data_IF_079453964405
#
_entry.id   IF_079453964405
#
_cell.length_a   1.000
_cell.length_b   1.000
_cell.length_c   1.000
_cell.angle_alpha   90.00
_cell.angle_beta   90.00
_cell.angle_gamma   90.00
#
_symmetry.space_group_name_H-M   'P 1'
#
loop_
_entity.id
_entity.type
_entity.pdbx_description
1 polymer ?
#
# COMPACT_ATOMS: atom_id res chain seq x y z
N UNK A 1 41.95 45.00 28.31
CA UNK A 1 41.35 45.44 29.73
C UNK A 1 40.43 45.12 29.88
N UNK A 2 40.02 43.42 30.81
CA UNK A 2 38.74 42.91 29.88
C UNK A 2 38.62 42.79 31.53
N UNK A 3 37.13 43.02 31.76
CA UNK A 3 36.18 42.36 33.35
C UNK A 3 36.19 41.45 33.21
N UNK A 4 36.59 41.20 34.73
CA UNK A 4 35.84 39.49 35.00
C UNK A 4 35.75 39.31 36.58
N UNK A 5 34.43 39.23 36.36
CA UNK A 5 34.07 39.31 37.74
C UNK A 5 33.33 38.16 37.81
N UNK A 6 33.71 36.58 38.80
CA UNK A 6 33.50 35.53 38.69
C UNK A 6 33.03 35.04 39.87
N UNK A 7 31.15 34.72 39.70
CA UNK A 7 30.54 34.49 40.54
C UNK A 7 29.85 33.05 39.85
N UNK A 8 30.06 31.77 40.05
CA UNK A 8 29.37 30.66 39.92
C UNK A 8 28.34 29.98 40.41
N UNK A 9 27.21 29.90 40.02
CA UNK A 9 26.51 29.00 40.88
C UNK A 9 26.44 27.32 41.14
N UNK A 10 26.69 27.47 42.61
CA UNK A 10 26.86 26.12 43.30
C UNK A 10 26.21 24.56 42.79
N UNK A 11 26.74 23.95 43.15
CA UNK A 11 26.81 21.98 42.27
C UNK A 11 25.56 21.55 43.22
N UNK A 12 24.59 20.76 42.58
CA UNK A 12 23.87 20.53 42.76
C UNK A 12 23.86 19.34 43.59
N UNK A 13 24.40 19.56 44.44
CA UNK A 13 24.62 18.22 45.87
C UNK A 13 23.41 18.98 46.91
N UNK A 14 22.68 18.32 47.31
CA UNK A 14 21.57 18.44 48.47
C UNK A 14 22.46 18.33 49.74
N UNK A 15 22.39 19.60 50.33
CA UNK A 15 22.65 20.44 51.42
C UNK A 15 21.51 19.45 52.83
N UNK A 16 22.20 18.23 53.70
CA UNK A 16 21.66 17.45 54.37
C UNK A 16 22.29 17.41 55.64
N UNK A 17 21.88 17.53 56.69
CA UNK A 17 22.78 17.08 58.09
C UNK A 17 23.05 15.69 58.38
N UNK A 18 24.00 15.13 58.89
CA UNK A 18 24.40 13.93 58.71
C UNK A 18 23.23 12.63 59.47
N UNK A 19 22.59 13.75 60.19
CA UNK A 19 21.57 12.99 61.12
C UNK A 19 19.80 12.72 60.30
N UNK A 20 19.76 13.96 59.18
CA UNK A 20 18.96 13.82 58.44
C UNK A 20 18.95 12.68 57.23
N UNK A 21 20.49 13.18 57.34
CA UNK A 21 20.27 11.88 55.72
C UNK A 21 19.58 10.23 56.50
N UNK A 22 21.34 10.10 57.64
CA UNK A 22 20.80 8.76 58.11
C UNK A 22 19.21 8.49 58.40
N UNK A 23 18.48 9.17 59.03
CA UNK A 23 16.58 8.93 58.91
C UNK A 23 16.08 9.22 57.90
N UNK A 24 16.80 9.54 56.88
CA UNK A 24 15.87 9.58 55.50
C UNK A 24 16.16 8.52 54.98
N UNK A 25 16.96 7.57 54.88
CA UNK A 25 17.62 6.23 54.58
C UNK A 25 16.89 5.15 55.65
N UNK A 26 16.56 5.34 56.44
CA UNK A 26 15.74 4.29 57.34
C UNK A 26 14.56 4.27 57.48
N UNK A 27 14.13 5.89 56.96
CA UNK A 27 12.35 6.12 56.80
C UNK A 27 11.85 5.77 54.81
N UNK A 28 12.99 5.70 54.23
CA UNK A 28 12.68 5.39 52.79
C UNK A 28 12.70 6.45 52.13
N UNK A 29 13.06 7.65 52.56
CA UNK A 29 12.24 8.99 52.09
C UNK A 29 13.65 9.56 51.28
N UNK A 30 13.08 9.61 50.35
CA UNK A 30 14.08 10.86 48.81
C UNK A 30 14.69 11.97 49.25
N UNK A 31 15.64 12.16 50.29
CA UNK A 31 15.87 13.90 50.38
C UNK A 31 15.88 14.85 49.27
N UNK A 32 15.52 14.21 47.70
CA UNK A 32 15.09 15.27 46.66
C UNK A 32 13.97 15.72 46.64
N UNK A 33 13.04 15.16 47.44
CA UNK A 33 11.88 15.83 47.44
C UNK A 33 11.13 16.42 49.13
N UNK A 34 11.85 16.59 49.62
CA UNK A 34 12.54 17.32 51.31
C UNK A 34 13.05 18.58 51.12
N UNK A 35 11.79 19.65 51.42
CA UNK A 35 12.67 20.67 51.44
C UNK A 35 13.20 20.96 52.88
N UNK A 36 14.55 21.99 52.90
CA UNK A 36 15.10 21.98 53.57
C UNK A 36 14.84 23.86 54.51
N UNK A 37 14.68 23.66 56.19
CA UNK A 37 14.57 24.88 56.61
C UNK A 37 15.78 25.21 57.25
N UNK A 38 16.62 24.34 57.33
CA UNK A 38 17.96 24.98 58.39
C UNK A 38 18.20 25.66 57.15
N UNK A 39 19.68 26.46 58.02
CA UNK A 39 20.89 27.06 57.45
C UNK A 39 21.30 27.18 56.00
N UNK A 40 20.93 28.51 54.95
CA UNK A 40 21.43 28.00 53.42
C UNK A 40 20.80 26.78 52.69
N UNK A 41 19.00 26.67 53.39
CA UNK A 41 18.21 25.49 52.61
C UNK A 41 18.60 23.77 53.13
N UNK A 42 19.25 23.99 54.01
CA UNK A 42 20.11 22.53 54.53
C UNK A 42 18.83 22.03 55.42
N UNK A 43 18.62 20.29 55.03
CA UNK A 43 17.77 19.49 55.02
C UNK A 43 17.92 19.22 56.55
N UNK A 44 17.21 19.17 57.42
CA UNK A 44 17.65 18.47 58.99
C UNK A 44 16.23 17.91 59.84
N UNK A 45 16.87 17.68 61.17
CA UNK A 45 15.71 16.41 61.77
C UNK A 45 14.46 16.34 61.03
N UNK A 46 13.88 17.71 61.61
CA UNK A 46 12.81 18.54 61.95
C UNK A 46 11.99 17.92 60.39
N UNK A 47 12.88 18.18 59.48
CA UNK A 47 11.93 18.16 57.99
C UNK A 47 11.86 17.22 57.44
N UNK A 48 12.66 15.88 57.78
CA UNK A 48 12.52 14.36 57.82
C UNK A 48 11.18 14.32 58.31
N UNK A 49 10.95 14.37 59.84
CA UNK A 49 10.38 14.08 60.62
C UNK A 49 8.64 14.73 60.32
N UNK A 50 9.05 15.87 59.76
CA UNK A 50 7.46 16.09 59.09
C UNK A 50 7.42 15.94 57.68
N UNK A 51 8.38 15.25 56.97
CA UNK A 51 7.96 14.85 55.85
C UNK A 51 6.38 13.91 55.09
N UNK A 52 5.47 14.43 55.03
CA UNK A 52 5.01 13.53 54.27
C UNK A 52 4.77 13.43 53.25
N UNK A 53 4.89 12.20 52.50
CA UNK A 53 5.01 11.96 51.49
C UNK A 53 3.49 12.50 50.91
N UNK A 54 3.65 13.20 49.81
CA UNK A 54 2.95 13.89 48.74
C UNK A 54 2.86 12.69 47.69
N UNK A 55 1.24 12.19 47.83
CA UNK A 55 0.75 11.58 47.04
C UNK A 55 1.18 12.50 45.48
N UNK A 56 2.22 12.06 45.07
CA UNK A 56 2.01 12.92 43.60
C UNK A 56 0.80 12.03 42.90
N UNK A 57 0.08 12.76 41.97
CA UNK A 57 -1.07 12.28 40.85
C UNK A 57 -0.33 11.05 39.93
N UNK A 58 -0.48 9.54 40.24
CA UNK A 58 0.01 8.73 39.67
C UNK A 58 -0.73 9.16 38.21
N UNK A 59 -0.07 9.61 37.14
CA UNK A 59 -0.52 9.71 36.20
C UNK A 59 -1.30 8.45 35.29
N UNK A 60 -1.97 8.73 35.08
CA UNK A 60 -3.14 7.50 34.77
C UNK A 60 -2.28 7.26 33.19
N UNK A 61 -1.71 6.03 33.44
CA UNK A 61 -1.27 5.01 32.34
C UNK A 61 -2.65 4.42 32.13
N UNK A 62 -3.36 5.11 31.17
CA UNK A 62 -4.47 4.25 30.11
C UNK A 62 -3.79 3.54 29.29
N UNK A 63 -4.21 2.52 29.73
CA UNK A 63 -3.85 1.39 28.72
C UNK A 63 -5.09 1.41 27.86
N UNK A 64 -4.54 1.93 26.66
CA UNK A 64 -5.94 2.21 25.36
C UNK A 64 -6.32 0.65 25.05
N UNK A 65 -6.84 -0.02 25.75
CA UNK A 65 -8.18 -1.70 25.19
C UNK A 65 -8.63 -0.70 24.54
N UNK A 66 -8.54 -1.49 22.79
CA UNK A 66 -9.46 -0.72 22.02
C UNK A 66 -10.28 -1.99 22.31
N UNK A 67 -11.62 -2.35 22.54
CA UNK A 67 -12.47 -3.31 22.18
C UNK A 67 -12.91 -3.93 20.60
N UNK A 68 -12.74 -5.36 20.82
CA UNK A 68 -13.26 -5.92 19.79
C UNK A 68 -14.44 -5.42 18.77
N UNK A 69 -15.06 -4.95 17.67
CA UNK A 69 -16.00 -4.91 16.92
C UNK A 69 -16.39 -5.86 15.99
N UNK A 70 -17.28 -6.31 15.74
CA UNK A 70 -18.07 -7.34 15.07
C UNK A 70 -18.88 -6.25 14.20
N UNK A 71 -18.89 -6.93 12.86
CA UNK A 71 -19.21 -5.91 11.24
C UNK A 71 -19.77 -7.26 9.93
N UNK A 72 -21.43 -7.54 9.78
CA UNK A 72 -21.79 -7.81 9.23
C UNK A 72 -21.52 -8.35 7.88
N UNK A 73 -21.36 -9.21 7.43
CA UNK A 73 -20.20 -9.16 5.74
C UNK A 73 -21.41 -8.79 4.84
N UNK A 74 -21.50 -7.77 3.87
CA UNK A 74 -22.50 -7.92 3.12
C UNK A 74 -22.60 -8.80 1.87
N UNK A 75 -23.60 -9.22 0.95
CA UNK A 75 -23.91 -10.25 -0.15
C UNK A 75 -22.61 -10.35 -1.06
N UNK A 76 -21.94 -8.99 -1.30
CA UNK A 76 -21.42 -8.92 -2.21
C UNK A 76 -20.12 -9.30 -1.72
N UNK A 77 -19.30 -9.11 -0.58
CA UNK A 77 -18.56 -9.67 -0.10
C UNK A 77 -18.17 -10.82 0.31
N UNK A 78 -19.82 -11.85 0.38
CA UNK A 78 -19.39 -13.02 0.48
C UNK A 78 -19.33 -13.99 -0.37
N UNK A 79 -19.99 -13.36 -2.37
CA UNK A 79 -20.25 -13.47 -3.30
C UNK A 79 -18.16 -13.43 -3.62
N UNK A 80 -17.48 -12.54 -3.59
CA UNK A 80 -16.23 -12.00 -3.74
C UNK A 80 -15.86 -13.25 -3.29
N UNK A 81 -15.88 -13.23 -1.88
CA UNK A 81 -14.89 -14.25 -0.88
C UNK A 81 -14.81 -15.48 -1.53
N UNK A 82 -15.83 -16.47 -2.10
CA UNK A 82 -16.23 -17.35 -2.45
C UNK A 82 -15.64 -17.78 -3.90
N UNK A 83 -15.76 -16.69 -4.93
CA UNK A 83 -15.26 -16.51 -5.94
C UNK A 83 -13.40 -16.56 -5.97
N UNK A 84 -12.81 -15.66 -5.15
CA UNK A 84 -11.53 -15.58 -5.06
C UNK A 84 -11.13 -16.85 -4.46
N UNK A 85 -11.43 -17.38 -3.04
CA UNK A 85 -11.12 -19.40 -2.98
C UNK A 85 -11.37 -19.90 -4.23
N UNK A 86 -12.37 -19.62 -4.77
CA UNK A 86 -12.76 -20.88 -6.03
C UNK A 86 -11.27 -20.89 -7.28
N UNK A 87 -11.23 -20.05 -7.31
CA UNK A 87 -10.26 -19.34 -7.92
C UNK A 87 -8.74 -19.90 -7.58
N UNK A 88 -8.16 -19.29 -6.43
CA UNK A 88 -6.72 -19.39 -5.79
C UNK A 88 -6.56 -21.52 -5.52
N UNK A 89 -7.71 -21.88 -5.19
CA UNK A 89 -7.45 -23.49 -4.92
C UNK A 89 -7.96 -24.21 -6.20
N UNK A 90 -8.67 -24.08 -7.25
CA UNK A 90 -8.84 -24.63 -8.20
C UNK A 90 -7.79 -24.22 -9.25
N UNK A 91 -7.39 -23.20 -9.95
CA UNK A 91 -6.36 -22.72 -10.47
C UNK A 91 -4.49 -23.09 -10.00
N UNK A 92 -4.24 -23.74 -10.63
CA UNK A 92 -2.46 -23.77 -10.10
C UNK A 92 -1.87 -22.14 -10.20
N UNK A 93 -1.71 -21.52 -9.65
CA UNK A 93 -1.11 -20.05 -9.75
C UNK A 93 0.41 -20.41 -10.13
N UNK A 94 0.75 -20.02 -11.06
CA UNK A 94 2.39 -19.64 -11.51
C UNK A 94 2.63 -18.07 -11.76
N UNK A 95 3.79 -17.62 -11.20
CA UNK A 95 3.70 -16.05 -10.90
C UNK A 95 5.38 -15.75 -11.55
N UNK A 96 5.23 -14.53 -12.62
CA UNK A 96 6.40 -13.99 -13.46
C UNK A 96 6.40 -12.89 -13.10
N UNK A 97 7.26 -12.11 -13.27
CA UNK A 97 7.55 -10.71 -12.91
C UNK A 97 8.67 -10.37 -14.05
N UNK A 98 8.70 -9.49 -14.64
CA UNK A 98 9.31 -8.59 -15.10
C UNK A 98 9.69 -7.31 -14.61
N UNK A 99 10.77 -6.35 -15.30
CA UNK A 99 11.16 -5.17 -15.05
C UNK A 99 10.87 -4.39 -16.81
N UNK A 100 10.35 -3.73 -16.58
CA UNK A 100 9.80 -2.64 -17.87
C UNK A 100 10.41 -1.22 -17.79
N UNK A 101 11.36 -0.74 -19.01
CA UNK A 101 12.00 0.43 -19.16
C UNK A 101 10.75 1.21 -19.79
N UNK A 102 10.34 2.32 -18.91
CA UNK A 102 8.78 2.84 -19.06
C UNK A 102 9.53 4.28 -19.67
N UNK A 103 10.69 4.60 -20.11
CA UNK A 103 11.18 5.94 -20.15
C UNK A 103 10.74 6.63 -21.70
N UNK A 104 11.05 5.56 -22.56
CA UNK A 104 10.09 6.14 -23.68
C UNK A 104 8.46 6.33 -24.19
N UNK A 105 8.00 5.20 -23.02
CA UNK A 105 6.89 5.13 -22.98
C UNK A 105 5.99 6.97 -22.13
N UNK A 106 7.35 7.10 -21.19
CA UNK A 106 6.74 8.13 -20.09
C UNK A 106 6.79 9.45 -21.52
N UNK A 107 7.66 9.60 -22.12
CA UNK A 107 7.90 10.84 -23.14
C UNK A 107 7.00 10.64 -24.02
N UNK A 108 6.65 9.55 -24.70
CA UNK A 108 5.20 9.41 -25.53
C UNK A 108 3.93 9.62 -25.02
N UNK A 109 3.73 9.30 -24.13
CA UNK A 109 2.30 9.56 -22.98
C UNK A 109 2.31 11.40 -23.00
N UNK A 110 3.75 12.00 -22.64
CA UNK A 110 3.03 13.42 -22.97
C UNK A 110 2.72 14.07 -24.04
N UNK A 111 3.45 13.71 -25.13
CA UNK A 111 3.08 13.67 -26.31
C UNK A 111 2.06 14.00 -26.97
N UNK A 112 1.63 12.60 -26.30
CA UNK A 112 0.55 12.26 -26.97
C UNK A 112 -0.81 13.21 -26.23
N UNK A 113 -0.61 12.83 -24.98
CA UNK A 113 -1.62 14.04 -24.10
C UNK A 113 -1.69 16.18 -24.68
N UNK A 114 -0.76 16.00 -25.11
CA UNK A 114 -0.92 17.74 -25.83
C UNK A 114 -1.25 17.70 -27.14
N UNK A 115 -1.85 16.36 -27.91
CA UNK A 115 -2.74 16.77 -28.81
C UNK A 115 -3.92 15.95 -28.61
N UNK A 116 -4.28 15.16 -27.75
CA UNK A 116 -5.20 14.28 -27.12
C UNK A 116 -6.57 15.11 -26.53
N UNK A 117 -7.46 15.12 -26.72
CA UNK A 117 -8.72 15.54 -26.12
C UNK A 117 -9.38 15.01 -25.01
N UNK A 118 -9.15 13.63 -24.61
CA UNK A 118 -8.75 12.72 -23.38
C UNK A 118 -7.68 12.37 -22.78
N UNK A 119 -7.33 12.62 -21.41
CA UNK A 119 -6.20 12.59 -21.15
C UNK A 119 -5.56 11.23 -20.95
N UNK A 120 -5.18 10.72 -22.10
CA UNK A 120 -4.64 9.18 -21.77
C UNK A 120 -3.68 8.82 -20.38
N UNK A 121 -3.44 7.99 -19.70
CA UNK A 121 -2.96 7.49 -18.34
C UNK A 121 -1.80 6.60 -19.08
N UNK A 122 -1.07 5.83 -18.46
CA UNK A 122 -0.24 4.82 -18.11
C UNK A 122 -0.93 3.67 -18.01
N UNK A 123 -2.19 3.55 -17.79
CA UNK A 123 -2.79 2.04 -17.31
C UNK A 123 -3.29 2.08 -18.86
N UNK A 124 -3.90 3.01 -19.84
CA UNK A 124 -4.75 3.07 -20.70
C UNK A 124 -3.65 2.59 -21.55
N UNK A 125 -2.22 2.86 -21.72
CA UNK A 125 -1.39 1.89 -22.41
C UNK A 125 -0.57 0.56 -22.02
N UNK A 126 -0.69 0.65 -20.87
CA UNK A 126 -0.62 -0.87 -20.77
C UNK A 126 -1.82 -1.74 -21.06
N UNK A 127 -3.17 -1.39 -20.84
CA UNK A 127 -4.22 -2.61 -21.64
C UNK A 127 -4.37 -1.63 -22.82
N UNK A 128 -3.97 -1.76 -23.50
CA UNK A 128 -3.38 -1.35 -24.99
C UNK A 128 -2.61 -2.37 -25.69
N UNK A 129 -1.34 -1.91 -24.25
CA UNK A 129 -0.13 -3.39 -24.45
C UNK A 129 -0.88 -4.61 -24.78
N UNK A 130 -1.56 -5.02 -23.73
CA UNK A 130 -2.18 -6.18 -23.20
C UNK A 130 -2.68 -7.10 -24.35
N UNK A 131 -3.75 -5.92 -24.62
CA UNK A 131 -4.86 -6.01 -25.93
C UNK A 131 -3.86 -6.61 -27.17
N UNK A 132 -3.30 -5.87 -27.38
CA UNK A 132 -2.24 -6.21 -28.90
C UNK A 132 -1.46 -7.42 -28.48
N UNK A 133 -0.87 -7.92 -27.32
CA UNK A 133 -0.52 -8.84 -27.12
C UNK A 133 -0.99 -10.31 -27.12
N UNK A 134 -2.31 -10.13 -26.43
CA UNK A 134 -3.56 -11.23 -26.45
C UNK A 134 -3.55 -11.54 -28.14
N UNK A 135 -3.83 -10.08 -28.90
CA UNK A 135 -4.11 -10.89 -30.00
C UNK A 135 -2.89 -11.89 -30.62
N UNK A 136 -2.13 -11.50 -30.33
CA UNK A 136 -0.57 -12.44 -30.95
C UNK A 136 -0.79 -13.76 -30.45
N UNK A 137 -0.94 -13.87 -28.75
CA UNK A 137 -0.84 -15.01 -28.22
C UNK A 137 -2.07 -15.60 -27.70
N UNK A 138 -3.38 -16.22 -28.41
CA UNK A 138 -4.32 -16.46 -27.92
C UNK A 138 -4.50 -17.27 -27.02
N UNK A 139 -3.62 -18.57 -26.75
CA UNK A 139 -3.74 -19.21 -26.05
C UNK A 139 -3.77 -18.78 -24.32
N UNK A 140 -3.14 -17.83 -24.34
CA UNK A 140 -2.96 -16.62 -23.27
C UNK A 140 -4.81 -16.29 -23.14
N UNK A 141 -4.79 -15.57 -24.18
CA UNK A 141 -7.05 -15.18 -23.93
C UNK A 141 -7.83 -16.27 -24.02
N UNK A 142 -7.28 -17.32 -22.94
CA UNK A 142 -8.24 -18.66 -22.98
C UNK A 142 -8.80 -18.71 -21.55
N UNK A 143 -10.17 -19.81 -21.49
CA UNK A 143 -10.58 -20.14 -19.93
C UNK A 143 -10.47 -21.98 -19.71
N UNK A 144 -10.34 -22.26 -18.78
CA UNK A 144 -10.70 -23.41 -17.98
C UNK A 144 -12.17 -24.04 -18.02
N UNK A 145 -12.84 -24.62 -18.72
CA UNK A 145 -13.43 -25.40 -18.32
C UNK A 145 -14.02 -26.75 -18.53
N UNK A 146 -13.10 -27.36 -17.34
CA UNK A 146 -13.43 -28.73 -16.76
C UNK A 146 -12.65 -29.72 -17.71
N UNK A 147 -13.53 -30.02 -18.87
CA UNK A 147 -13.09 -30.59 -20.32
C UNK A 147 -12.56 -30.48 -21.21
N UNK A 148 -12.37 -29.13 -21.53
CA UNK A 148 -12.29 -28.21 -22.86
C UNK A 148 -11.99 -27.22 -22.01
N UNK A 149 -10.50 -26.40 -22.88
CA UNK A 149 -10.32 -25.18 -22.74
C UNK A 149 -10.92 -24.04 -24.10
N UNK A 150 -11.20 -23.27 -23.79
CA UNK A 150 -11.81 -22.22 -24.93
C UNK A 150 -10.95 -21.17 -24.80
N UNK A 151 -10.46 -21.17 -26.19
CA UNK A 151 -9.94 -19.67 -26.73
C UNK A 151 -10.21 -18.95 -27.07
N UNK A 152 -10.57 -17.71 -26.70
CA UNK A 152 -11.20 -16.73 -26.89
C UNK A 152 -11.11 -15.75 -28.08
N UNK A 153 -12.10 -15.10 -29.26
CA UNK A 153 -11.71 -14.96 -30.51
C UNK A 153 -11.43 -13.63 -30.09
N UNK A 154 -12.45 -12.83 -29.16
CA UNK A 154 -12.55 -11.33 -28.94
C UNK A 154 -11.56 -11.22 -27.39
N UNK A 155 -10.65 -10.07 -27.86
CA UNK A 155 -10.05 -9.69 -26.66
C UNK A 155 -10.84 -8.58 -25.33
N UNK A 156 -11.33 -8.94 -24.61
CA UNK A 156 -11.96 -8.08 -23.31
C UNK A 156 -11.12 -8.06 -22.50
N UNK A 157 -10.63 -7.24 -22.10
CA UNK A 157 -9.71 -6.54 -21.05
C UNK A 157 -11.07 -5.77 -19.85
N UNK A 158 -10.81 -6.71 -18.84
CA UNK A 158 -11.08 -5.99 -17.35
C UNK A 158 -9.91 -5.26 -16.72
N UNK A 159 -10.50 -3.97 -16.28
CA UNK A 159 -9.60 -3.11 -15.43
C UNK A 159 -9.87 -3.35 -13.82
N UNK A 160 -9.62 -3.93 -13.06
CA UNK A 160 -9.53 -3.99 -11.85
C UNK A 160 -9.45 -2.18 -11.00
N UNK A 161 -11.05 -1.82 -10.10
CA UNK A 161 -10.88 -0.48 -9.57
C UNK A 161 -11.39 -0.93 -8.16
N UNK A 162 -10.75 -0.26 -7.48
CA UNK A 162 -11.53 0.07 -5.46
C UNK A 162 -11.94 0.72 -5.74
N UNK A 163 -13.34 0.30 -4.68
CA UNK A 163 -14.16 1.15 -4.28
C UNK A 163 -14.73 0.63 -2.91
N UNK A 164 -15.75 1.51 -1.91
CA UNK A 164 -15.67 1.07 -0.79
C UNK A 164 -15.82 -0.09 -0.05
N UNK A 165 -16.72 -0.83 -0.70
CA UNK A 165 -17.39 -2.09 -0.79
C UNK A 165 -16.35 -3.19 -1.09
N UNK A 166 -15.29 -2.86 -1.78
CA UNK A 166 -14.27 -3.60 -2.35
C UNK A 166 -14.03 -3.49 -3.65
N UNK A 167 -13.64 -4.46 -4.34
CA UNK A 167 -13.17 -4.50 -5.67
C UNK A 167 -13.96 -5.05 -7.20
N UNK A 168 -14.42 -3.98 -8.02
CA UNK A 168 -15.44 -4.69 -9.40
C UNK A 168 -14.12 -3.98 -10.40
N UNK A 169 -14.59 -4.79 -11.39
CA UNK A 169 -13.76 -5.13 -12.56
C UNK A 169 -14.94 -4.84 -14.23
N UNK A 170 -14.76 -3.22 -14.56
CA UNK A 170 -15.52 -3.28 -15.23
C UNK A 170 -14.55 -3.56 -16.58
N UNK A 171 -15.39 -3.76 -17.89
CA UNK A 171 -14.82 -4.74 -18.66
C UNK A 171 -14.77 -3.86 -20.13
N UNK A 172 -13.93 -3.30 -20.73
CA UNK A 172 -13.64 -2.83 -22.34
C UNK A 172 -13.62 -3.86 -23.25
N UNK A 173 -14.98 -3.66 -23.72
CA UNK A 173 -14.74 -5.12 -25.33
C UNK A 173 -13.82 -4.63 -26.25
N UNK A 174 -13.60 -5.64 -26.76
CA UNK A 174 -12.51 -5.45 -28.30
C UNK A 174 -11.41 -4.60 -27.80
N UNK A 175 -10.81 -5.03 -27.02
CA UNK A 175 -9.84 -3.78 -26.60
C UNK A 175 -8.55 -3.61 -27.47
N UNK A 176 -8.60 -4.69 -28.22
CA UNK A 176 -7.51 -5.19 -29.88
C UNK A 176 -7.82 -4.56 -30.53
N UNK A 177 -9.24 -3.86 -31.15
CA UNK A 177 -9.76 -3.15 -32.10
C UNK A 177 -9.65 -1.66 -31.75
N UNK A 178 -9.97 -1.26 -30.60
CA UNK A 178 -9.95 0.35 -30.14
C UNK A 178 -8.19 0.71 -30.18
N UNK A 179 -8.77 2.32 -30.56
CA UNK A 179 -7.28 3.03 -30.38
C UNK A 179 -7.00 3.52 -29.11
N UNK A 180 -5.74 4.41 -28.59
CA UNK A 180 -5.76 4.53 -27.17
C UNK A 180 -6.42 5.90 -26.68
N UNK A 181 -6.75 6.47 -27.73
CA UNK A 181 -8.07 7.62 -27.43
C UNK A 181 -9.06 7.05 -26.37
N UNK A 182 -9.75 6.15 -27.42
CA UNK A 182 -11.31 5.35 -27.05
C UNK A 182 -11.10 5.07 -26.04
N UNK A 183 -9.86 3.83 -25.73
CA UNK A 183 -9.63 3.28 -24.34
C UNK A 183 -9.81 4.19 -23.02
N UNK A 184 -8.77 5.19 -23.41
CA UNK A 184 -9.11 6.19 -22.29
C UNK A 184 -10.49 6.53 -21.86
N UNK A 185 -10.92 7.40 -23.15
CA UNK A 185 -12.27 7.49 -22.83
C UNK A 185 -13.27 6.40 -21.84
N UNK A 186 -13.21 5.22 -22.69
CA UNK A 186 -14.44 4.32 -22.18
C UNK A 186 -14.05 4.08 -20.71
N UNK A 187 -12.13 3.70 -20.45
CA UNK A 187 -11.97 3.30 -19.09
C UNK A 187 -11.83 4.30 -17.62
N UNK A 188 -11.74 5.77 -18.01
CA UNK A 188 -12.09 6.99 -17.80
C UNK A 188 -14.01 6.65 -17.37
N UNK A 189 -15.15 6.64 -18.18
CA UNK A 189 -16.28 6.68 -18.11
C UNK A 189 -16.85 5.26 -16.90
N UNK A 190 -15.99 3.93 -17.25
CA UNK A 190 -16.49 2.74 -16.75
C UNK A 190 -15.71 3.08 -15.17
N UNK A 191 -14.36 3.93 -15.36
CA UNK A 191 -14.43 3.97 -13.69
C UNK A 191 -15.55 5.10 -12.83
N UNK A 192 -15.68 6.24 -13.47
CA UNK A 192 -16.50 6.60 -12.82
C UNK A 192 -17.53 6.19 -12.36
N UNK A 193 -18.40 5.54 -13.04
CA UNK A 193 -19.56 4.02 -13.33
C UNK A 193 -19.13 3.63 -11.83
N UNK A 194 -18.08 2.87 -11.78
CA UNK A 194 -17.34 2.18 -10.83
C UNK A 194 -17.72 2.71 -9.33
N UNK A 195 -16.98 4.05 -9.28
CA UNK A 195 -16.76 4.90 -8.11
C UNK A 195 -18.27 5.72 -7.45
N UNK A 196 -18.89 5.60 -8.69
CA UNK A 196 -20.76 6.42 -8.06
C UNK A 196 -21.62 4.79 -8.13
N UNK A 197 -21.06 3.58 -8.17
CA UNK A 197 -21.83 2.46 -8.09
C UNK A 197 -23.01 2.57 -9.24
N UNK A 198 -22.79 2.97 -10.32
CA UNK A 198 -24.01 2.97 -11.26
C UNK A 198 -23.65 2.27 -12.44
N UNK A 199 -22.61 1.03 -12.29
CA UNK A 199 -21.65 0.07 -12.73
C UNK A 199 -23.17 -0.91 -13.30
N UNK A 200 -23.44 -1.18 -14.76
CA UNK A 200 -24.70 -2.10 -15.01
C UNK A 200 -23.75 -3.82 -15.13
N UNK A 201 -24.58 -4.41 -14.38
CA UNK A 201 -23.70 -5.99 -14.98
C UNK A 201 -23.15 -6.38 -16.48
N UNK A 202 -23.65 -6.04 -17.14
CA UNK A 202 -23.19 -5.98 -18.81
C UNK A 202 -22.02 -5.19 -18.46
N UNK A 203 -21.82 -4.52 -18.10
CA UNK A 203 -20.52 -3.85 -18.10
C UNK A 203 -19.24 -4.76 -16.90
N UNK A 204 -20.06 -5.63 -16.38
CA UNK A 204 -18.77 -6.29 -15.25
C UNK A 204 -18.33 -7.88 -16.00
N UNK A 205 -19.33 -8.20 -16.93
CA UNK A 205 -18.81 -9.48 -17.70
C UNK A 205 -18.80 -9.51 -18.82
N UNK A 206 -18.11 -10.79 -19.28
CA UNK A 206 -17.62 -11.07 -20.27
C UNK A 206 -16.27 -10.68 -20.87
N UNK A 207 -15.15 -10.10 -19.76
CA UNK A 207 -13.61 -10.74 -19.36
C UNK A 207 -12.70 -11.48 -19.98
N UNK A 208 -12.08 -11.68 -20.55
CA UNK A 208 -11.22 -12.60 -21.65
C UNK A 208 -9.46 -12.46 -20.76
N UNK A 209 -9.50 -11.17 -20.44
CA UNK A 209 -7.84 -11.15 -19.27
C UNK A 209 -8.39 -9.93 -18.55
N UNK A 210 -7.63 -9.58 -17.09
CA UNK A 210 -8.16 -8.61 -16.39
C UNK A 210 -6.53 -7.93 -16.05
N UNK A 211 -6.56 -6.39 -15.86
CA UNK A 211 -5.60 -5.96 -15.72
C UNK A 211 -5.62 -5.12 -13.94
N UNK A 212 -4.93 -5.29 -13.27
CA UNK A 212 -4.84 -4.46 -11.83
C UNK A 212 -3.72 -3.31 -11.38
N UNK A 213 -4.06 -2.37 -11.19
CA UNK A 213 -3.27 -1.25 -11.04
C UNK A 213 -2.98 -1.00 -9.81
N UNK A 214 -1.82 -0.83 -8.87
CA UNK A 214 -1.73 -0.46 -7.48
C UNK A 214 -0.47 0.18 -7.58
N UNK A 215 0.21 1.35 -8.63
CA UNK A 215 1.46 1.85 -8.84
C UNK A 215 0.92 3.10 -8.27
N UNK A 216 -0.29 3.67 -8.03
CA UNK A 216 -0.65 5.02 -7.77
C UNK A 216 -0.48 5.17 -6.11
N UNK A 217 -0.60 4.18 -5.39
CA UNK A 217 -0.49 3.28 -4.27
C UNK A 217 1.00 3.23 -3.70
N UNK A 218 2.29 3.06 -5.01
CA UNK A 218 3.43 3.10 -4.35
C UNK A 218 3.86 1.59 -4.67
N UNK A 219 3.55 0.66 -4.96
CA UNK A 219 3.04 -0.59 -4.56
C UNK A 219 4.35 -0.82 -5.79
N UNK A 220 5.36 -1.45 -5.49
CA UNK A 220 6.30 -1.91 -6.47
C UNK A 220 6.25 -3.09 -6.99
N UNK A 221 5.36 -4.05 -6.46
CA UNK A 221 5.27 -5.39 -7.04
C UNK A 221 4.43 -6.10 -6.33
N UNK A 222 3.16 -6.60 -6.67
CA UNK A 222 2.37 -7.91 -6.06
C UNK A 222 1.92 -8.74 -7.19
N UNK A 223 1.11 -10.04 -6.55
CA UNK A 223 0.86 -10.60 -7.19
C UNK A 223 -0.94 -10.46 -6.90
N UNK A 224 -1.46 -10.59 -8.11
CA UNK A 224 -3.24 -10.83 -8.31
C UNK A 224 -3.29 -12.10 -8.07
N UNK A 225 -4.86 -12.24 -7.59
CA UNK A 225 -5.49 -13.79 -7.62
C UNK A 225 -6.71 -13.56 -9.15
N UNK A 226 -6.41 -14.47 -9.91
CA UNK A 226 -7.14 -14.94 -11.70
C UNK A 226 -8.56 -14.34 -11.18
N UNK A 227 -9.09 -13.75 -12.31
CA UNK A 227 -10.70 -13.13 -12.16
C UNK A 227 -11.47 -14.51 -12.55
N UNK A 228 -11.59 -15.59 -12.07
CA UNK A 228 -12.62 -16.38 -13.09
C UNK A 228 -13.73 -16.05 -13.86
N UNK A 229 -13.80 -16.35 -15.39
CA UNK A 229 -12.91 -17.62 -16.14
C UNK A 229 -11.74 -17.26 -17.13
N UNK A 230 -11.05 -16.17 -16.77
CA UNK A 230 -9.90 -15.67 -17.01
C UNK A 230 -8.99 -16.49 -16.86
N UNK A 231 -7.65 -16.84 -17.44
CA UNK A 231 -6.71 -17.62 -17.41
C UNK A 231 -5.56 -16.94 -16.44
N UNK A 232 -5.59 -15.55 -16.71
CA UNK A 232 -4.53 -14.46 -16.51
C UNK A 232 -4.65 -13.37 -15.62
N UNK A 233 -4.30 -12.60 -15.27
CA UNK A 233 -4.69 -11.44 -14.57
C UNK A 233 -2.80 -10.45 -14.50
N UNK A 234 -2.46 -9.61 -14.80
CA UNK A 234 -1.61 -8.80 -15.14
C UNK A 234 -1.60 -8.25 -13.66
N UNK A 235 -0.40 -8.03 -12.44
CA UNK A 235 -0.35 -7.07 -11.93
C UNK A 235 0.29 -5.76 -12.07
N UNK A 236 0.55 -4.40 -12.34
CA UNK A 236 0.94 -3.43 -12.77
C UNK A 236 1.31 -2.46 -11.43
N UNK A 237 2.58 -2.74 -10.93
CA UNK A 237 3.31 -1.69 -10.03
C UNK A 237 3.36 0.05 -10.28
N UNK A 238 4.37 0.46 -9.26
CA UNK A 238 4.65 1.65 -9.59
C UNK A 238 5.62 2.26 -11.08
N UNK A 239 5.88 2.66 -11.36
CA UNK A 239 6.69 3.52 -12.49
C UNK A 239 7.77 4.33 -10.88
N UNK A 240 8.89 3.80 -11.06
CA UNK A 240 10.11 4.31 -9.84
C UNK A 240 11.17 4.56 -10.63
N UNK A 241 11.83 6.19 -10.08
CA UNK A 241 13.14 6.79 -10.55
C UNK A 241 14.36 5.74 -10.18
N UNK A 242 15.00 4.99 -11.36
CA UNK A 242 15.63 4.35 -10.09
C UNK A 242 17.19 4.75 -10.99
N UNK A 243 18.63 4.14 -10.68
CA UNK A 243 19.84 4.71 -11.09
C UNK A 243 19.53 2.78 -12.15
N UNK A 244 19.84 3.17 -13.77
CA UNK A 244 20.37 1.79 -14.10
C UNK A 244 21.72 2.54 -14.91
N UNK A 245 22.05 1.21 -15.83
CA UNK A 245 23.29 1.41 -16.53
C UNK A 245 22.57 1.58 -18.28
N UNK A 246 23.19 2.13 -18.75
CA UNK A 246 23.03 2.05 -19.65
C UNK A 246 24.24 2.78 -20.92
N UNK A 247 25.39 1.98 -21.75
CA UNK A 247 26.03 2.36 -22.43
C UNK A 247 27.52 2.03 -21.61
N UNK A 248 26.65 1.49 -20.44
CA UNK A 248 28.39 1.31 -19.04
C UNK A 248 28.21 2.43 -18.29
N UNK A 249 27.02 3.82 -18.39
CA UNK A 249 27.16 4.56 -17.57
C UNK A 249 26.00 4.61 -16.21
N UNK A 250 25.95 5.11 -15.09
CA UNK A 250 24.69 4.83 -14.19
C UNK A 250 23.98 5.95 -14.65
N UNK A 251 22.73 6.22 -14.96
CA UNK A 251 21.83 7.31 -15.54
C UNK A 251 20.90 7.25 -14.73
N UNK A 252 19.71 8.04 -14.35
CA UNK A 252 18.14 8.06 -13.61
C UNK A 252 17.35 7.56 -14.80
N UNK A 253 16.49 6.13 -14.82
CA UNK A 253 16.19 5.52 -15.39
C UNK A 253 14.49 5.04 -15.17
N UNK A 254 13.41 5.20 -15.65
CA UNK A 254 12.33 4.99 -15.24
C UNK A 254 12.16 3.31 -15.11
N UNK A 255 11.73 2.47 -14.12
CA UNK A 255 11.40 1.11 -13.81
C UNK A 255 9.91 1.00 -13.49
N UNK A 256 9.65 -0.30 -14.20
CA UNK A 256 8.01 -0.24 -13.90
C UNK A 256 8.24 -1.92 -13.63
N UNK A 257 7.69 -2.77 -12.52
CA UNK A 257 7.30 -3.80 -12.36
C UNK A 257 6.08 -4.07 -12.82
N UNK A 258 6.23 -5.70 -13.72
CA UNK A 258 4.67 -6.23 -13.71
C UNK A 258 4.66 -7.73 -13.62
N UNK A 259 4.03 -8.35 -12.91
CA UNK A 259 3.64 -9.70 -12.70
C UNK A 259 2.58 -9.97 -13.20
N UNK A 260 2.41 -11.08 -14.14
CA UNK A 260 1.46 -11.86 -14.87
C UNK A 260 1.54 -13.29 -13.34
N UNK A 261 -0.35 -13.60 -13.25
CA UNK A 261 -0.56 -14.61 -12.65
C UNK A 261 -1.52 -15.51 -13.57
N UNK A 262 -0.78 -16.38 -13.79
CA UNK A 262 -1.59 -17.48 -14.69
C UNK A 262 -1.65 -18.63 -14.26
N UNK A 263 -3.19 -19.41 -14.94
CA UNK A 263 -3.00 -20.53 -14.93
C UNK A 263 -2.49 -21.83 -14.89
N UNK A 264 -1.49 -22.91 -14.81
CA UNK A 264 -0.82 -23.46 -15.37
C UNK A 264 -1.46 -24.52 -15.89
N UNK A 265 -2.71 -24.76 -15.67
CA UNK A 265 -3.46 -25.53 -16.94
C UNK A 265 -3.74 -25.56 -17.82
N UNK A 266 -3.69 -23.60 -18.21
CA UNK A 266 -3.68 -23.41 -19.74
C UNK A 266 -2.17 -22.63 -19.86
N UNK A 267 -1.55 -21.94 -19.40
CA UNK A 267 -0.67 -21.45 -20.01
C UNK A 267 0.78 -22.35 -19.07
N UNK A 268 1.85 -22.29 -19.78
CA UNK A 268 3.13 -22.84 -19.20
C UNK A 268 4.25 -21.32 -19.66
N UNK A 269 5.04 -22.11 -18.69
CA UNK A 269 6.44 -20.78 -18.60
C UNK A 269 7.08 -20.47 -19.93
N UNK A 270 6.51 -21.07 -21.06
CA UNK A 270 7.24 -20.23 -22.32
C UNK A 270 6.19 -19.89 -22.89
N UNK A 271 5.07 -19.91 -22.84
CA UNK A 271 3.74 -19.23 -23.53
C UNK A 271 3.66 -17.69 -22.66
N UNK A 272 4.29 -17.70 -21.43
CA UNK A 272 3.63 -16.74 -20.53
C UNK A 272 4.48 -15.11 -20.83
#
# INVERSE_FOLDING_TARGET
LDKKGNGQPDDGRIKASPLARKMAEEQGIKLSNVEGSGPHGRIIKRDIESYEPSKAPAAPTATVSREDKEHRVSQMRKTIARRLSESKFSSPHYYETIDIDMSAVWDARKQLNEISDTKISFNDIVVKAVATALRKHPDINSSWQGDKIIEHGNVNVAVAVGIEEGLVTPVIDNTDQKGLQQIAAESKELIEKAQNRDLQPEEMEGSTFTVSNLGMFGIEEFTAIINPPNACILAVGAIREEPVVEEGEVVPGKRMKVTLSSDHRIVDGVSA
#
